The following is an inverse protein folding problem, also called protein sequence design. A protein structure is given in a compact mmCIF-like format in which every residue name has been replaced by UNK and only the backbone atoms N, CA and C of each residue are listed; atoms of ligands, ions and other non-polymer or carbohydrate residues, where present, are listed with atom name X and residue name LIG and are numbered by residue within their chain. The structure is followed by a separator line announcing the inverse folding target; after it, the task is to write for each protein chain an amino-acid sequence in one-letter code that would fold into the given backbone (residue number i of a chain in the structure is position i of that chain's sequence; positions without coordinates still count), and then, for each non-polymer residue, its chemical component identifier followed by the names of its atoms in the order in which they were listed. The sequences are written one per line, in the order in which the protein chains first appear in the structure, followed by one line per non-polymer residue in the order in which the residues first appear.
data_IF_880368233169
#
_entry.id   IF_880368233169
#
_cell.length_a   1.000
_cell.length_b   1.000
_cell.length_c   1.000
_cell.angle_alpha   90.00
_cell.angle_beta   90.00
_cell.angle_gamma   90.00
#
_symmetry.space_group_name_H-M   'P 1'
#
loop_
_entity.id
_entity.type
_entity.pdbx_description
1 polymer ?
#
# COMPACT_ATOMS: atom_id res chain seq x y z
N UNK A 1 5.11 8.07 12.97
CA UNK A 1 3.90 8.45 11.93
C UNK A 1 3.04 8.24 11.58
N UNK A 2 1.73 8.75 11.66
CA UNK A 2 0.90 7.31 11.01
C UNK A 2 0.18 7.91 9.93
N UNK A 3 0.23 7.21 8.84
CA UNK A 3 -0.98 7.59 7.68
C UNK A 3 -1.94 6.17 7.41
N UNK A 4 -3.21 6.69 7.12
CA UNK A 4 -4.06 5.79 6.39
C UNK A 4 -3.94 5.26 4.57
N UNK A 5 -3.39 4.75 4.30
CA UNK A 5 -3.00 4.52 2.58
C UNK A 5 -4.18 3.75 2.04
N UNK A 6 -5.32 4.17 1.26
CA UNK A 6 -6.21 3.75 0.48
C UNK A 6 -5.62 3.49 -1.04
N UNK A 7 -5.36 2.44 -1.58
CA UNK A 7 -4.87 1.80 -2.98
C UNK A 7 -5.50 0.99 -3.27
N UNK A 8 -6.03 1.19 -4.95
CA UNK A 8 -6.53 1.05 -5.62
C UNK A 8 -5.95 0.30 -7.00
N UNK A 9 -6.24 -0.85 -7.21
CA UNK A 9 -5.04 -0.98 -8.63
C UNK A 9 -6.18 -0.87 -10.00
N UNK A 10 -5.87 -0.35 -10.81
CA UNK A 10 -6.82 -0.22 -11.98
C UNK A 10 -5.29 -1.01 -12.87
N UNK A 11 -5.94 -2.18 -13.50
CA UNK A 11 -4.92 -3.11 -14.02
C UNK A 11 -5.10 -2.58 -16.06
N UNK A 12 -3.95 -1.73 -16.19
CA UNK A 12 -4.43 -1.21 -17.52
C UNK A 12 -5.08 -2.72 -18.75
N UNK A 13 -5.90 -1.88 -19.69
CA UNK A 13 -5.87 -3.19 -21.06
C UNK A 13 -4.54 -3.55 -21.68
N UNK A 14 -4.50 -4.42 -22.22
CA UNK A 14 -3.29 -4.86 -23.35
C UNK A 14 -2.18 -5.22 -22.51
N UNK A 15 -1.96 -4.98 -20.83
CA UNK A 15 -0.84 -5.48 -20.02
C UNK A 15 -0.85 -7.16 -20.28
N UNK A 16 0.16 -7.54 -20.76
CA UNK A 16 0.74 -8.98 -20.37
C UNK A 16 0.41 -9.30 -19.25
N UNK A 17 -1.22 -10.78 -19.74
CA UNK A 17 -1.16 -11.23 -18.29
C UNK A 17 0.13 -12.28 -17.54
N UNK A 18 0.90 -12.69 -18.12
CA UNK A 18 2.45 -12.73 -17.67
C UNK A 18 3.72 -11.94 -16.85
N UNK A 19 3.42 -10.48 -17.48
CA UNK A 19 3.75 -9.73 -16.80
C UNK A 19 3.15 -8.95 -15.50
N UNK A 20 1.87 -8.99 -15.80
CA UNK A 20 0.51 -8.57 -14.07
C UNK A 20 0.99 -10.10 -12.90
N UNK A 21 1.11 -10.96 -13.82
CA UNK A 21 1.48 -12.30 -12.84
C UNK A 21 2.26 -11.96 -12.17
N UNK A 22 3.73 -11.91 -12.64
CA UNK A 22 4.89 -12.05 -12.49
C UNK A 22 4.86 -10.48 -11.47
N UNK A 23 4.28 -9.10 -11.79
CA UNK A 23 3.93 -8.01 -10.58
C UNK A 23 3.46 -8.40 -10.00
N UNK A 24 2.39 -8.96 -9.44
CA UNK A 24 1.87 -9.48 -8.63
C UNK A 24 2.21 -10.58 -7.34
N UNK A 25 2.91 -11.14 -7.97
CA UNK A 25 4.48 -12.54 -6.92
C UNK A 25 4.99 -11.26 -5.88
N UNK A 26 5.89 -10.36 -6.58
CA UNK A 26 6.79 -9.95 -6.59
C UNK A 26 5.86 -8.30 -5.60
N UNK A 27 4.67 -7.85 -6.08
CA UNK A 27 3.85 -6.91 -4.89
C UNK A 27 3.89 -8.14 -3.26
N UNK A 28 3.43 -9.54 -3.53
CA UNK A 28 3.40 -9.95 -2.55
C UNK A 28 4.27 -10.00 -1.51
N UNK A 29 5.71 -10.41 -2.10
CA UNK A 29 6.59 -10.59 -1.81
C UNK A 29 7.13 -9.03 -0.56
N UNK A 30 7.25 -8.17 -1.63
CA UNK A 30 7.42 -6.94 -0.80
C UNK A 30 6.44 -6.18 -0.20
N UNK A 31 5.10 -6.64 0.16
CA UNK A 31 4.02 -6.14 0.75
C UNK A 31 4.79 -7.07 2.76
N UNK A 32 5.01 -8.73 1.85
CA UNK A 32 5.63 -9.44 3.33
C UNK A 32 6.73 -8.33 3.93
N UNK A 33 7.68 -8.17 2.97
CA UNK A 33 9.21 -7.40 3.38
C UNK A 33 8.37 -6.03 4.45
N UNK A 34 7.86 -5.09 4.06
CA UNK A 34 7.56 -3.86 4.58
C UNK A 34 6.33 -4.35 5.95
N UNK A 35 5.70 -5.33 6.18
CA UNK A 35 4.94 -6.10 7.28
C UNK A 35 5.75 -5.91 8.55
N UNK A 36 6.85 -7.35 7.81
CA UNK A 36 7.57 -7.69 8.50
C UNK A 36 8.46 -6.36 9.18
N UNK A 37 8.63 -6.12 8.57
CA UNK A 37 9.71 -4.27 9.76
C UNK A 37 8.90 -3.21 10.02
N UNK A 38 7.84 -3.67 9.93
CA UNK A 38 6.72 -3.17 11.06
C UNK A 38 6.51 -1.58 10.55
N UNK A 39 6.59 -1.30 9.53
CA UNK A 39 6.71 -0.06 8.65
C UNK A 39 4.88 -0.38 8.22
N UNK A 40 4.37 -1.47 7.79
CA UNK A 40 3.18 -1.64 7.09
C UNK A 40 2.49 -2.59 8.14
N UNK A 41 1.83 -1.58 8.90
CA UNK A 41 1.21 -2.25 10.59
C UNK A 41 -0.20 -2.60 10.62
N UNK A 42 -1.21 -2.09 9.23
CA UNK A 42 -2.13 -2.92 9.26
C UNK A 42 -2.60 -3.18 7.24
N UNK A 43 -3.25 -3.72 6.93
CA UNK A 43 -3.61 -4.16 5.60
C UNK A 43 -4.81 -5.09 5.87
N UNK A 44 -6.03 -4.23 4.78
CA UNK A 44 -7.49 -5.06 4.72
C UNK A 44 -7.51 -4.56 3.60
N UNK A 45 -8.43 -5.73 2.49
CA UNK A 45 -9.03 -5.82 1.39
C UNK A 45 -10.43 -5.29 1.85
N UNK A 46 -10.49 -4.30 0.65
CA UNK A 46 -11.97 -3.38 0.65
C UNK A 46 -13.17 -4.35 -0.13
N UNK A 47 -13.55 -4.76 0.41
CA UNK A 47 -14.57 -5.91 -0.02
C UNK A 47 -15.07 -5.59 -1.49
N UNK A 48 -14.89 -6.66 -2.39
CA UNK A 48 -15.34 -6.76 -3.66
C UNK A 48 -15.02 -6.01 -4.51
N UNK A 49 -13.68 -4.99 -4.32
CA UNK A 49 -12.82 -4.29 -4.70
C UNK A 49 -11.57 -5.09 -5.10
N UNK A 50 -10.68 -4.51 -5.91
CA UNK A 50 -9.14 -4.40 -5.99
C UNK A 50 -8.28 -3.87 -4.89
N UNK A 51 -8.84 -3.55 -3.91
CA UNK A 51 -8.15 -2.02 -3.79
C UNK A 51 -8.22 -2.97 -2.09
N UNK A 52 -7.16 -1.89 -1.50
CA UNK A 52 -6.87 -2.40 0.77
C UNK A 52 -7.03 -0.62 0.42
N UNK A 53 -7.06 -1.36 1.63
CA UNK A 53 -6.97 0.29 2.98
C UNK A 53 -5.55 -0.39 3.80
N UNK A 54 -4.80 0.29 4.79
CA UNK A 54 -3.92 0.69 5.12
C UNK A 54 -3.32 1.13 6.27
N UNK A 55 -2.51 1.15 7.26
CA UNK A 55 -1.89 1.82 8.19
C UNK A 55 -0.31 1.55 7.84
N UNK A 56 0.83 2.95 7.59
CA UNK A 56 1.82 2.86 7.52
C UNK A 56 2.06 3.15 8.88
N UNK A 57 3.29 3.16 9.43
CA UNK A 57 3.82 3.86 10.61
C UNK A 57 5.51 3.88 9.95
N UNK A 58 5.43 5.07 9.97
CA UNK A 58 6.88 5.68 9.17
C UNK A 58 7.48 7.18 9.91
N UNK A 59 8.71 7.25 9.68
CA UNK A 59 9.39 8.74 10.32
C UNK A 59 9.13 10.09 9.47
N UNK A 60 8.31 9.78 8.00
CA UNK A 60 8.68 11.15 7.67
C UNK A 60 7.87 10.94 6.45
N UNK A 61 7.24 11.83 5.43
CA UNK A 61 6.72 11.84 4.37
C UNK A 61 7.40 11.11 3.30
N UNK A 62 8.53 11.14 3.07
CA UNK A 62 9.84 10.86 2.21
C UNK A 62 9.79 9.51 2.45
N UNK A 63 9.78 8.80 3.54
CA UNK A 63 10.31 7.76 3.58
C UNK A 63 8.91 6.88 3.41
N UNK A 64 7.52 7.33 4.10
CA UNK A 64 6.20 6.90 2.80
C UNK A 64 6.53 6.71 1.54
N UNK A 65 6.80 8.10 1.14
CA UNK A 65 6.85 7.87 -0.15
C UNK A 65 7.89 7.23 -0.92
N UNK A 66 8.86 6.95 -0.43
CA UNK A 66 9.79 5.76 -0.97
C UNK A 66 9.49 4.51 -0.60
N UNK A 67 8.77 3.89 0.18
CA UNK A 67 7.53 2.51 0.55
C UNK A 67 7.09 2.36 -0.29
N UNK A 68 5.59 3.38 -0.76
CA UNK A 68 4.73 2.98 -1.80
C UNK A 68 5.23 2.96 -2.70
N UNK A 69 6.27 3.73 -3.14
CA UNK A 69 6.98 3.86 -4.78
C UNK A 69 7.81 2.20 -5.14
N UNK A 70 8.12 1.97 -3.91
CA UNK A 70 8.75 0.36 -3.84
C UNK A 70 8.25 -0.73 -4.43
N UNK A 71 6.43 -0.64 -4.52
CA UNK A 71 5.50 -1.37 -4.48
C UNK A 71 5.57 -1.85 -6.05
N UNK A 72 5.91 -3.36 -6.99
CA UNK A 72 6.10 -2.82 -8.10
C UNK A 72 4.98 -2.94 -8.75
N UNK A 73 3.36 -2.93 -8.25
CA UNK A 73 2.00 -2.48 -8.37
C UNK A 73 2.40 -0.97 -8.48
N UNK A 74 2.87 -0.23 -7.74
CA UNK A 74 2.41 1.46 -7.61
C UNK A 74 2.07 1.68 -9.03
N UNK A 75 3.02 1.59 -10.13
CA UNK A 75 2.80 2.36 -11.02
C UNK A 75 1.24 2.17 -11.71
N UNK A 76 0.46 1.34 -10.97
CA UNK A 76 -0.98 0.60 -11.54
C UNK A 76 -2.03 1.13 -10.33
N UNK A 77 -1.55 1.77 -9.85
CA UNK A 77 -2.36 2.42 -7.97
C UNK A 77 -2.66 3.84 -8.16
N UNK A 78 -3.85 3.66 -7.80
CA UNK A 78 -4.25 4.72 -7.35
C UNK A 78 -4.66 5.41 -6.19
N UNK A 79 -3.88 6.09 -5.48
CA UNK A 79 -3.27 5.59 -4.25
C UNK A 79 -3.90 7.54 -3.22
N UNK A 80 -4.65 7.30 -2.01
CA UNK A 80 -4.88 8.31 -1.60
C UNK A 80 -3.90 8.56 0.32
N UNK A 81 -3.69 9.21 0.59
CA UNK A 81 -2.78 9.28 1.73
C UNK A 81 -3.58 10.37 2.66
N UNK A 82 -3.56 9.85 4.34
CA UNK A 82 -4.34 10.54 4.80
C UNK A 82 -3.25 10.52 6.20
N UNK A 83 -2.84 11.90 6.95
CA UNK A 83 -2.18 11.63 7.92
C UNK A 83 -3.07 11.53 9.35
N UNK A 84 -2.63 10.90 10.39
CA UNK A 84 -3.12 10.60 11.06
C UNK A 84 -2.39 10.71 12.32
N UNK A 85 -3.29 11.32 13.09
CA UNK A 85 -3.34 12.10 14.33
C UNK A 85 -3.88 11.29 15.70
N UNK A 86 -3.26 11.40 16.78
CA UNK A 86 -4.11 10.36 18.17
C UNK A 86 -5.31 11.66 18.35
N UNK A 87 -6.40 10.82 18.15
CA UNK A 87 -7.89 11.49 18.92
C UNK A 87 -7.58 11.76 20.51
N UNK A 88 -7.75 12.97 20.78
CA UNK A 88 -7.83 13.15 22.47
C UNK A 88 -8.77 12.49 23.44
N UNK A 89 -10.16 11.90 22.65
CA UNK A 89 -10.35 11.23 23.16
C UNK A 89 -10.26 9.36 23.07
N UNK A 90 -9.12 9.28 22.58
CA UNK A 90 -8.84 7.68 22.56
C UNK A 90 -8.23 7.18 23.70
N UNK A 91 -8.70 5.58 23.51
CA UNK A 91 -8.54 5.37 25.42
C UNK A 91 -7.16 4.14 24.68
#
# INVERSE_FOLDING_TARGET
MLYLVEMTVNVPHGISPELLEQMKIEEKQRAKELQESGHWKHLWRVVGRYANVSIFDVDSHDELHTLLSSLPLFPLMDIRVTALAKHPSTI
#
